data_IF_622618630714
#
_entry.id   IF_622618630714
#
_cell.length_a   1.000
_cell.length_b   1.000
_cell.length_c   1.000
_cell.angle_alpha   90.00
_cell.angle_beta   90.00
_cell.angle_gamma   90.00
#
_symmetry.space_group_name_H-M   'P 1'
#
loop_
_entity.id
_entity.type
_entity.pdbx_description
1 polymer ?
#
# COMPACT_ATOMS: atom_id res chain seq x y z
N UNK A 1 -14.44 11.22 -16.74
CA UNK A 1 -13.25 10.62 -15.47
C UNK A 1 -13.23 9.38 -15.37
N UNK A 2 -13.14 8.67 -15.92
CA UNK A 2 -13.00 6.88 -15.90
C UNK A 2 -12.13 6.38 -16.52
N UNK A 3 -11.60 6.87 -17.65
CA UNK A 3 -10.39 6.71 -18.55
C UNK A 3 -9.14 6.57 -17.92
N UNK A 4 -8.98 7.30 -16.97
CA UNK A 4 -7.57 7.33 -15.91
C UNK A 4 -7.57 6.58 -15.12
N UNK A 5 -9.00 6.28 -14.54
CA UNK A 5 -8.58 5.03 -13.54
C UNK A 5 -7.67 4.15 -13.96
N UNK A 6 -8.25 3.40 -15.04
CA UNK A 6 -7.44 2.41 -15.62
C UNK A 6 -6.03 2.32 -16.30
N UNK A 7 -5.58 3.91 -16.79
CA UNK A 7 -3.84 3.73 -16.85
C UNK A 7 -3.35 3.90 -15.59
N UNK A 8 -3.98 4.05 -14.18
CA UNK A 8 -3.40 3.95 -13.23
C UNK A 8 -2.98 2.78 -13.16
N UNK A 9 -3.99 1.99 -13.07
CA UNK A 9 -3.39 -0.14 -12.27
C UNK A 9 -2.78 -0.28 -13.19
N UNK A 10 -2.38 -0.09 -14.45
CA UNK A 10 -0.90 -0.47 -15.47
C UNK A 10 0.30 0.06 -14.86
N UNK A 11 0.15 1.19 -14.19
CA UNK A 11 1.64 1.69 -13.78
C UNK A 11 1.79 1.79 -12.44
N UNK A 12 0.94 1.14 -11.36
CA UNK A 12 1.29 0.98 -10.04
C UNK A 12 2.52 -0.11 -10.09
N UNK A 13 3.56 0.90 -8.88
CA UNK A 13 4.44 -0.04 -8.63
C UNK A 13 4.84 -1.51 -8.15
N UNK A 14 4.02 -2.03 -8.21
CA UNK A 14 3.79 -3.30 -7.63
C UNK A 14 3.35 -4.18 -8.99
N UNK A 15 2.40 -3.51 -9.35
CA UNK A 15 2.52 -4.33 -11.40
C UNK A 15 3.25 -4.35 -11.83
N UNK A 16 4.38 -3.22 -12.04
CA UNK A 16 5.73 -2.84 -12.74
C UNK A 16 6.71 -3.89 -12.34
N UNK A 17 6.82 -3.93 -10.58
CA UNK A 17 7.64 -5.00 -10.06
C UNK A 17 7.23 -6.38 -10.60
N UNK A 18 5.92 -6.73 -10.72
CA UNK A 18 5.67 -8.29 -11.29
C UNK A 18 5.84 -8.23 -12.78
N UNK A 19 5.92 -7.35 -13.48
CA UNK A 19 6.18 -7.67 -14.80
C UNK A 19 7.51 -7.50 -14.84
N UNK A 20 8.35 -7.01 -14.28
CA UNK A 20 9.90 -7.20 -14.00
C UNK A 20 10.25 -9.04 -13.86
N UNK A 21 9.72 -9.30 -12.80
CA UNK A 21 9.68 -11.23 -12.60
C UNK A 21 9.04 -11.88 -13.04
N UNK A 22 8.42 -11.51 -14.37
CA UNK A 22 8.17 -12.19 -15.50
C UNK A 22 8.84 -12.27 -17.04
N UNK A 23 9.72 -11.05 -16.70
CA UNK A 23 10.01 -10.89 -18.34
C UNK A 23 9.61 -10.13 -19.09
N UNK A 24 8.26 -9.21 -18.93
CA UNK A 24 7.22 -8.25 -19.59
C UNK A 24 7.77 -6.88 -19.51
N UNK A 25 8.75 -6.63 -18.51
CA UNK A 25 9.75 -5.18 -18.34
C UNK A 25 11.10 -5.13 -17.91
N UNK A 26 11.91 -3.64 -18.17
CA UNK A 26 12.72 -4.05 -18.00
C UNK A 26 12.97 -2.94 -16.66
N UNK A 27 14.61 -3.28 -16.33
CA UNK A 27 14.57 -2.43 -14.61
C UNK A 27 14.41 -1.02 -15.21
N UNK A 28 15.05 -0.47 -16.60
CA UNK A 28 15.31 0.43 -17.08
C UNK A 28 13.96 1.62 -17.14
N UNK A 29 12.63 0.79 -17.65
CA UNK A 29 11.09 1.04 -17.92
C UNK A 29 10.67 1.72 -16.74
N UNK A 30 11.14 0.89 -15.28
CA UNK A 30 10.87 0.80 -13.91
C UNK A 30 11.34 2.53 -13.61
N UNK A 31 12.60 2.08 -13.90
CA UNK A 31 13.73 3.66 -13.71
C UNK A 31 12.69 5.24 -14.38
N UNK A 32 12.49 4.82 -15.49
CA UNK A 32 11.87 6.01 -16.53
C UNK A 32 10.35 6.36 -15.67
N UNK A 33 9.83 5.18 -15.19
CA UNK A 33 8.63 5.48 -15.00
C UNK A 33 8.41 6.11 -13.15
N UNK A 34 9.75 5.92 -12.60
CA UNK A 34 9.35 6.81 -10.98
C UNK A 34 10.22 7.91 -11.38
N UNK A 35 10.86 8.17 -12.25
CA UNK A 35 11.53 9.27 -12.71
C UNK A 35 10.23 10.57 -13.29
N UNK A 36 9.25 9.83 -13.84
CA UNK A 36 7.98 10.63 -13.92
C UNK A 36 6.92 10.93 -13.27
N UNK A 37 6.98 10.25 -12.09
CA UNK A 37 6.19 10.47 -11.05
C UNK A 37 6.66 12.35 -10.33
N UNK A 38 5.08 13.00 -10.22
CA UNK A 38 5.37 14.44 -9.26
C UNK A 38 5.68 13.96 -8.01
N UNK A 39 6.53 14.83 -7.34
CA UNK A 39 7.09 14.85 -5.91
C UNK A 39 5.95 15.47 -5.22
N UNK A 40 4.84 14.40 -4.41
CA UNK A 40 4.09 14.77 -3.53
C UNK A 40 4.19 14.77 -2.25
N UNK A 41 5.78 14.84 -1.81
CA UNK A 41 6.04 14.69 -0.39
C UNK A 41 5.86 15.99 0.34
N UNK A 42 5.77 17.48 -0.33
CA UNK A 42 5.34 18.54 -0.07
C UNK A 42 4.19 18.59 0.32
N UNK A 43 2.73 17.90 0.18
CA UNK A 43 1.68 17.90 0.85
C UNK A 43 1.37 16.65 1.72
N UNK A 44 2.31 16.05 2.44
CA UNK A 44 2.15 14.93 3.51
C UNK A 44 1.94 15.45 4.46
N UNK A 45 0.94 14.85 5.00
CA UNK A 45 0.10 15.20 6.51
C UNK A 45 0.34 14.02 7.58
N UNK A 46 0.91 14.40 8.48
CA UNK A 46 1.23 13.20 9.95
C UNK A 46 -0.96 12.88 9.85
N UNK A 47 -0.24 11.68 10.47
CA UNK A 47 -1.53 10.72 10.71
C UNK A 47 -1.09 10.01 11.74
N UNK A 48 -1.81 10.14 12.76
CA UNK A 48 -1.58 9.77 14.18
C UNK A 48 -3.05 8.64 14.27
N UNK A 49 -2.47 7.25 14.46
CA UNK A 49 -3.24 6.16 14.41
C UNK A 49 -3.25 5.76 15.76
N UNK A 50 -4.10 5.89 16.55
CA UNK A 50 -4.31 5.17 18.13
C UNK A 50 -5.20 3.68 18.01
N UNK A 51 -3.74 2.84 18.30
CA UNK A 51 -4.33 1.57 18.25
C UNK A 51 -4.65 0.90 19.57
N UNK A 52 -6.04 1.23 20.15
CA UNK A 52 -7.06 0.41 21.38
C UNK A 52 -6.59 -0.82 21.14
N UNK A 53 -5.38 -0.91 22.05
CA UNK A 53 -5.32 -2.77 22.58
C UNK A 53 -7.01 -3.00 23.58
N UNK A 54 -7.03 -3.79 22.74
CA UNK A 54 -8.45 -4.57 22.81
C UNK A 54 -8.00 -5.29 24.45
N UNK A 55 -7.75 -4.63 25.81
CA UNK A 55 -8.09 -5.30 26.95
C UNK A 55 -8.84 -6.93 26.99
N UNK A 56 -8.47 -7.84 26.53
CA UNK A 56 -9.78 -9.37 26.59
C UNK A 56 -9.88 -9.33 28.22
N UNK A 57 -10.97 -9.31 28.25
CA UNK A 57 -11.90 -9.29 29.60
C UNK A 57 -11.19 -10.85 30.52
N UNK A 58 -10.88 -10.81 31.71
CA UNK A 58 -10.09 -11.86 32.34
C UNK A 58 -10.92 -13.20 32.52
N UNK A 59 -10.79 -14.23 31.67
CA UNK A 59 -12.45 -15.29 32.04
C UNK A 59 -12.42 -15.44 33.17
N UNK A 60 -14.19 -15.51 33.41
CA UNK A 60 -14.42 -15.52 34.73
C UNK A 60 -14.16 -17.07 35.52
N UNK A 61 -13.33 -17.61 36.76
CA UNK A 61 -13.24 -18.23 36.62
C UNK A 61 -14.86 -18.40 37.30
N UNK A 62 -15.46 -19.42 37.37
CA UNK A 62 -16.92 -20.21 38.20
C UNK A 62 -16.42 -21.00 38.91
N UNK A 63 -16.94 -20.71 39.66
CA UNK A 63 -16.97 -21.38 41.33
C UNK A 63 -17.95 -22.75 41.46
N UNK A 64 -17.34 -23.54 41.18
CA UNK A 64 -18.15 -24.72 41.27
C UNK A 64 -18.50 -24.76 42.69
N UNK A 65 -19.43 -24.95 43.03
CA UNK A 65 -20.15 -25.39 44.64
C UNK A 65 -19.95 -27.00 44.54
#
# INVERSE_FOLDING_TARGET
MERDRIEDTKRDRRVIERKIRQGEATAEELQGYLQELPDLSWNAEEVTVSLERKKGKPAEKGNAH
#
